data_IF_738925467494
#
_entry.id   IF_738925467494
#
_cell.length_a   1.000
_cell.length_b   1.000
_cell.length_c   1.000
_cell.angle_alpha   90.00
_cell.angle_beta   90.00
_cell.angle_gamma   90.00
#
_symmetry.space_group_name_H-M   'P 1'
#
loop_
_entity.id
_entity.type
_entity.pdbx_description
1 polymer ?
#
# COMPACT_ATOMS: atom_id res chain seq x y z
N UNK A 1 44.12 -21.03 -19.06
CA UNK A 1 42.66 -21.52 -18.82
C UNK A 1 42.11 -20.93 -17.68
N UNK A 2 41.57 -19.93 -17.71
CA UNK A 2 40.56 -18.81 -16.83
C UNK A 2 39.42 -19.87 -16.19
N UNK A 3 39.28 -20.38 -15.04
CA UNK A 3 38.05 -20.94 -14.92
C UNK A 3 36.86 -19.65 -15.00
N UNK A 4 36.03 -19.51 -15.51
CA UNK A 4 34.96 -18.69 -14.91
C UNK A 4 34.47 -19.34 -14.10
N UNK A 5 33.87 -18.56 -12.53
CA UNK A 5 33.44 -18.90 -11.88
C UNK A 5 32.21 -18.42 -12.24
N UNK A 6 30.94 -19.37 -12.75
CA UNK A 6 29.73 -18.80 -12.44
C UNK A 6 29.40 -18.25 -10.84
N UNK A 7 28.70 -17.05 -10.75
CA UNK A 7 28.47 -16.86 -9.58
C UNK A 7 27.18 -17.07 -9.62
N UNK A 8 26.60 -18.01 -8.60
CA UNK A 8 24.99 -18.63 -8.76
C UNK A 8 24.68 -17.03 -7.79
N UNK A 9 24.03 -16.32 -8.37
CA UNK A 9 23.08 -15.36 -7.64
C UNK A 9 22.15 -15.70 -6.86
N UNK A 10 22.80 -15.88 -5.53
CA UNK A 10 21.81 -15.92 -4.17
C UNK A 10 20.83 -14.89 -4.01
N UNK A 11 19.54 -15.82 -3.93
CA UNK A 11 18.73 -15.18 -3.41
C UNK A 11 19.09 -14.21 -2.26
N UNK A 12 18.42 -12.77 -2.41
CA UNK A 12 19.14 -11.58 -2.07
C UNK A 12 18.00 -11.30 -0.52
N UNK A 13 16.99 -11.98 -0.82
CA UNK A 13 16.02 -12.01 0.19
C UNK A 13 15.22 -13.03 0.33
N UNK A 14 14.29 -13.39 1.41
CA UNK A 14 13.51 -14.66 1.91
C UNK A 14 12.07 -13.85 1.46
N UNK A 15 11.25 -14.66 0.99
CA UNK A 15 9.67 -14.44 1.20
C UNK A 15 8.93 -14.99 2.03
N UNK A 16 8.23 -14.19 3.00
CA UNK A 16 7.49 -15.06 4.68
C UNK A 16 6.07 -14.54 4.52
N UNK A 17 5.16 -15.77 4.83
CA UNK A 17 3.66 -15.18 5.08
C UNK A 17 3.49 -14.78 6.32
N UNK A 18 2.89 -14.08 6.77
CA UNK A 18 2.25 -13.88 8.04
C UNK A 18 0.48 -13.80 7.81
N UNK A 19 0.01 -14.04 9.07
CA UNK A 19 -1.26 -14.11 9.39
C UNK A 19 -2.03 -14.08 10.88
N UNK A 20 -2.32 -13.14 11.36
CA UNK A 20 -2.84 -13.02 12.43
C UNK A 20 -4.42 -12.40 11.99
N UNK A 21 -5.40 -12.42 12.84
CA UNK A 21 -6.91 -11.93 12.35
C UNK A 21 -7.29 -11.61 10.86
N UNK A 22 -7.36 -10.50 10.54
CA UNK A 22 -7.49 -9.46 8.78
C UNK A 22 -6.23 -9.51 8.94
N UNK A 23 -4.97 -9.37 9.35
CA UNK A 23 -3.86 -9.45 8.76
C UNK A 23 -3.55 -10.20 8.17
N UNK A 24 -3.07 -10.04 6.53
CA UNK A 24 -2.42 -10.97 6.17
C UNK A 24 -1.89 -10.29 5.22
N UNK A 25 -0.12 -10.80 5.30
CA UNK A 25 0.79 -9.87 4.94
C UNK A 25 1.60 -10.95 4.03
N UNK A 26 2.34 -10.36 2.92
CA UNK A 26 3.66 -11.32 2.28
C UNK A 26 4.57 -10.30 2.74
N UNK A 27 5.82 -10.52 3.52
CA UNK A 27 7.18 -9.63 3.95
C UNK A 27 8.11 -10.20 3.12
N UNK A 28 9.14 -9.74 2.23
CA UNK A 28 10.27 -10.15 1.53
C UNK A 28 11.35 -9.30 2.59
N UNK A 29 12.44 -10.04 3.49
CA UNK A 29 13.27 -9.76 4.25
C UNK A 29 14.89 -10.40 3.69
N UNK A 30 15.73 -9.87 4.49
CA UNK A 30 17.02 -10.34 4.10
C UNK A 30 17.35 -11.80 5.24
N UNK A 31 16.78 -11.87 6.29
CA UNK A 31 17.01 -12.67 7.47
C UNK A 31 15.72 -12.76 8.22
N UNK A 32 15.51 -14.12 9.31
CA UNK A 32 14.56 -14.33 9.99
C UNK A 32 14.35 -13.43 11.48
N UNK A 33 15.62 -12.44 11.91
CA UNK A 33 15.78 -11.30 12.51
C UNK A 33 14.66 -9.54 12.09
N UNK A 34 15.17 -9.85 11.17
CA UNK A 34 14.63 -8.78 10.43
C UNK A 34 12.99 -9.12 10.32
N UNK A 35 12.74 -10.22 9.67
CA UNK A 35 10.93 -10.92 9.59
C UNK A 35 10.12 -10.70 11.25
N UNK A 36 10.85 -11.46 12.55
CA UNK A 36 10.05 -11.28 13.91
C UNK A 36 10.30 -9.89 13.95
N UNK A 37 11.03 -9.12 13.73
CA UNK A 37 10.69 -7.80 14.16
C UNK A 37 9.87 -7.47 13.51
N UNK A 38 9.66 -7.21 12.26
CA UNK A 38 8.62 -6.83 11.26
C UNK A 38 7.55 -7.31 12.13
N UNK A 39 6.99 -8.45 12.49
CA UNK A 39 6.00 -9.09 12.48
C UNK A 39 5.60 -8.65 14.23
N UNK A 40 6.37 -8.07 15.06
CA UNK A 40 6.71 -7.68 16.71
C UNK A 40 5.78 -5.91 16.23
N UNK A 41 6.76 -5.48 15.38
CA UNK A 41 6.13 -3.94 14.94
C UNK A 41 4.46 -3.97 14.59
N UNK A 42 4.06 -4.96 13.58
CA UNK A 42 2.91 -4.74 12.99
C UNK A 42 2.14 -5.61 14.32
N UNK A 43 1.98 -6.80 15.29
CA UNK A 43 1.52 -7.03 15.84
C UNK A 43 1.15 -5.54 17.26
N UNK A 44 2.24 -5.12 17.80
CA UNK A 44 2.16 -3.78 18.20
C UNK A 44 1.10 -2.76 17.86
N UNK A 45 1.07 -2.48 16.63
CA UNK A 45 0.48 -1.17 16.13
C UNK A 45 -1.08 -1.93 15.90
N UNK A 46 -0.95 -2.81 15.38
CA UNK A 46 -2.90 -3.81 15.83
C UNK A 46 -3.70 -3.59 17.04
N UNK A 47 -2.37 -4.37 18.25
CA UNK A 47 -2.85 -4.23 19.60
C UNK A 47 -3.34 -2.76 20.34
N UNK A 48 -2.82 -1.49 19.73
CA UNK A 48 -2.81 -0.49 20.12
C UNK A 48 -3.76 -0.23 19.29
N UNK A 49 -4.44 -0.34 18.23
CA UNK A 49 -5.76 0.09 17.23
C UNK A 49 -6.86 -0.94 17.86
N UNK A 50 -7.03 -2.17 18.44
CA UNK A 50 -7.53 -2.55 18.94
C UNK A 50 -8.01 -2.32 20.42
N UNK A 51 -7.06 -1.58 21.25
CA UNK A 51 -7.25 -1.07 22.45
C UNK A 51 -8.23 0.30 22.36
N UNK A 52 -7.43 1.11 20.65
CA UNK A 52 -8.71 2.01 20.97
C UNK A 52 -9.93 1.93 20.51
N UNK A 53 -10.35 0.68 19.74
CA UNK A 53 -11.48 0.47 19.38
C UNK A 53 -12.73 0.01 20.58
N UNK A 54 -11.66 -0.56 21.41
CA UNK A 54 -12.56 -1.10 22.77
C UNK A 54 -13.23 -0.43 23.80
N UNK A 55 -12.49 1.26 23.36
CA UNK A 55 -13.03 1.88 24.37
C UNK A 55 -13.89 3.31 23.57
N UNK A 56 -13.49 3.24 22.53
CA UNK A 56 -14.25 4.37 21.22
C UNK A 56 -14.23 3.14 20.13
N UNK A 57 -15.60 2.40 20.15
CA UNK A 57 -16.31 1.94 19.12
C UNK A 57 -16.75 2.47 17.60
N UNK A 58 -16.88 4.18 17.82
CA UNK A 58 -17.14 4.61 16.72
C UNK A 58 -15.61 4.76 15.41
N UNK A 59 -14.75 5.05 16.30
CA UNK A 59 -13.74 4.78 15.16
C UNK A 59 -13.64 3.44 14.42
N UNK A 60 -14.21 2.14 14.66
CA UNK A 60 -14.13 1.00 13.52
C UNK A 60 -15.13 1.62 12.19
N UNK A 61 -15.97 2.45 12.90
CA UNK A 61 -17.26 2.21 11.96
C UNK A 61 -17.86 3.49 11.14
N UNK A 62 -17.02 4.78 11.75
CA UNK A 62 -17.03 5.79 11.10
C UNK A 62 -16.58 6.07 9.76
N UNK A 63 -16.97 6.75 8.73
CA UNK A 63 -16.91 6.35 7.18
C UNK A 63 -16.14 8.60 7.02
N UNK A 64 -16.49 9.17 8.54
CA UNK A 64 -15.76 10.70 8.49
C UNK A 64 -14.46 11.04 9.13
N UNK A 65 -13.98 12.07 8.87
CA UNK A 65 -12.82 12.29 9.31
C UNK A 65 -12.77 12.05 11.12
N UNK A 66 -11.59 11.61 11.43
CA UNK A 66 -11.73 11.08 12.92
C UNK A 66 -10.72 11.91 14.09
N UNK A 67 -11.33 12.50 15.22
CA UNK A 67 -9.79 13.47 15.51
C UNK A 67 -9.22 12.01 16.71
N UNK A 68 -8.39 12.16 16.93
CA UNK A 68 -7.62 11.15 17.81
C UNK A 68 -5.95 11.61 17.94
N UNK A 69 -5.34 11.22 19.31
CA UNK A 69 -4.11 11.12 19.09
C UNK A 69 -3.41 9.77 20.05
N UNK A 70 -2.12 9.58 19.62
CA UNK A 70 -1.33 8.64 19.91
C UNK A 70 -0.72 8.28 18.57
N UNK A 71 0.25 7.22 18.80
CA UNK A 71 1.51 7.08 18.08
C UNK A 71 0.97 5.97 16.95
N UNK A 72 0.15 5.42 17.60
CA UNK A 72 -0.44 4.33 15.88
C UNK A 72 -1.98 4.76 15.51
N UNK A 73 -3.13 4.83 16.39
CA UNK A 73 -4.15 5.58 15.78
C UNK A 73 -3.73 7.32 15.08
N UNK A 74 -2.97 8.04 16.09
CA UNK A 74 -2.56 9.44 15.55
C UNK A 74 -2.64 9.48 13.85
N UNK A 75 -1.95 8.45 13.51
CA UNK A 75 -1.48 8.30 12.51
C UNK A 75 -2.91 8.46 11.35
N UNK A 76 -2.93 7.29 12.01
CA UNK A 76 -4.46 7.04 11.05
C UNK A 76 -5.53 8.27 11.30
N UNK A 77 -5.82 8.70 11.76
CA UNK A 77 -6.82 9.93 12.33
C UNK A 77 -5.77 11.53 11.23
N UNK A 78 -4.93 11.40 11.42
CA UNK A 78 -4.29 12.29 10.01
C UNK A 78 -4.28 12.13 9.50
N UNK A 79 -4.32 10.78 8.59
CA UNK A 79 -4.54 10.85 7.18
C UNK A 79 -5.98 10.56 6.71
N UNK A 80 -7.05 9.74 7.31
CA UNK A 80 -8.00 10.20 7.46
C UNK A 80 -8.79 11.53 7.45
N UNK A 81 -8.02 12.78 8.06
CA UNK A 81 -8.41 13.71 7.88
C UNK A 81 -8.05 14.69 6.46
N UNK A 82 -7.06 14.37 6.38
CA UNK A 82 -6.06 14.76 5.03
C UNK A 82 -7.15 14.44 3.64
N UNK A 83 -7.54 13.31 3.95
CA UNK A 83 -8.15 11.98 2.87
C UNK A 83 -9.45 12.32 2.96
N UNK A 84 -10.37 13.02 3.72
CA UNK A 84 -12.04 13.41 4.01
C UNK A 84 -12.40 11.96 3.97
N UNK A 85 -11.94 10.80 4.33
CA UNK A 85 -12.31 9.35 4.60
C UNK A 85 -12.53 9.24 6.83
N UNK A 86 -13.06 7.73 7.09
CA UNK A 86 -12.98 7.06 8.06
C UNK A 86 -11.40 6.98 8.37
N UNK A 87 -10.72 6.60 9.94
CA UNK A 87 -9.53 6.25 9.81
C UNK A 87 -8.96 5.05 9.33
N UNK A 88 -10.03 4.36 9.32
CA UNK A 88 -9.77 2.35 9.34
C UNK A 88 -9.11 2.30 7.66
N UNK A 89 -9.66 3.49 7.06
CA UNK A 89 -9.06 3.93 5.47
C UNK A 89 -7.56 4.02 5.94
N UNK A 90 -6.60 4.11 6.90
CA UNK A 90 -5.34 4.00 7.10
C UNK A 90 -4.70 2.83 7.60
N UNK A 91 -5.52 1.96 7.65
CA UNK A 91 -5.42 0.47 8.85
C UNK A 91 -4.25 -0.42 8.30
N UNK A 92 -4.51 -0.58 7.10
CA UNK A 92 -3.26 -1.65 6.43
C UNK A 92 -2.01 -1.29 6.13
N UNK A 93 -1.76 -0.12 5.53
CA UNK A 93 -0.60 0.47 5.28
C UNK A 93 0.03 1.12 6.90
N UNK A 94 -0.38 1.67 7.63
CA UNK A 94 -0.28 1.70 9.47
C UNK A 94 0.17 0.59 9.81
N UNK A 95 -0.45 -0.74 9.66
CA UNK A 95 -0.13 -1.87 10.34
C UNK A 95 1.76 -2.11 10.07
N UNK A 96 1.71 -2.31 8.24
CA UNK A 96 2.92 -2.50 7.37
C UNK A 96 4.25 -1.83 7.92
N UNK A 97 3.38 -0.18 8.36
CA UNK A 97 4.41 0.76 8.57
C UNK A 97 5.47 0.84 9.72
N UNK A 98 4.54 0.48 10.82
CA UNK A 98 5.12 -0.25 11.75
C UNK A 98 6.15 -1.39 12.07
N UNK A 99 5.86 -2.40 11.07
CA UNK A 99 6.66 -3.21 10.73
C UNK A 99 7.67 -3.16 10.23
N UNK A 100 7.98 -1.92 9.41
CA UNK A 100 9.05 -1.28 8.61
C UNK A 100 9.69 -0.60 9.38
N UNK A 101 8.94 0.28 10.11
CA UNK A 101 10.15 0.61 11.45
C UNK A 101 10.27 -0.16 12.65
N UNK A 102 9.95 -1.31 13.08
CA UNK A 102 10.68 -2.35 13.84
C UNK A 102 11.56 -3.28 12.90
N UNK A 103 11.79 -3.60 11.66
CA UNK A 103 12.31 -4.61 11.27
C UNK A 103 14.32 -4.28 11.83
N UNK A 104 14.63 -3.24 11.62
CA UNK A 104 16.09 -2.56 12.15
C UNK A 104 16.74 -3.49 10.87
N UNK A 105 16.51 -3.26 9.58
CA UNK A 105 17.04 -3.65 8.61
C UNK A 105 16.84 -2.45 7.46
N UNK A 106 18.05 -2.52 6.21
CA UNK A 106 18.30 -1.89 4.96
C UNK A 106 16.91 -2.48 4.44
N UNK A 107 16.37 -3.47 4.13
CA UNK A 107 15.64 -4.07 3.20
C UNK A 107 14.69 -4.84 3.76
N UNK A 108 14.01 -4.28 3.46
CA UNK A 108 12.31 -5.33 4.31
C UNK A 108 10.97 -4.33 3.41
N UNK A 109 10.18 -5.50 2.36
CA UNK A 109 9.11 -4.41 2.13
C UNK A 109 7.97 -6.28 2.45
N UNK A 110 6.91 -5.04 2.88
CA UNK A 110 5.35 -5.09 3.86
C UNK A 110 4.23 -5.30 2.82
N UNK A 111 3.73 -6.55 1.67
CA UNK A 111 2.89 -6.14 1.62
C UNK A 111 1.23 -6.56 2.64
N UNK A 112 0.47 -6.24 2.86
CA UNK A 112 -0.81 -5.99 3.44
C UNK A 112 -1.78 -5.93 2.89
N UNK A 113 -2.22 -7.23 1.82
CA UNK A 113 -3.69 -6.68 1.16
C UNK A 113 -3.60 -6.27 0.12
N UNK A 114 -2.03 -5.53 -0.03
CA UNK A 114 -2.52 -4.54 -1.65
C UNK A 114 -1.55 -3.29 -0.88
N UNK A 115 -1.51 -3.06 0.06
CA UNK A 115 -0.92 -2.21 1.00
C UNK A 115 0.76 -2.23 0.82
N UNK A 116 1.66 -1.87 -0.13
CA UNK A 116 2.93 -1.98 -0.04
C UNK A 116 3.37 -0.75 0.96
N UNK A 117 4.42 -1.18 1.43
CA UNK A 117 5.45 -0.28 2.20
C UNK A 117 6.71 -0.87 2.46
N UNK A 118 8.12 -0.20 2.03
CA UNK A 118 9.10 -1.00 1.65
C UNK A 118 10.70 0.50 2.12
N UNK A 119 11.05 -0.25 2.68
CA UNK A 119 12.46 0.25 3.33
C UNK A 119 13.20 -0.82 2.10
N UNK A 120 14.40 0.51 1.58
CA UNK A 120 14.98 -1.09 -0.14
C UNK A 120 16.48 -0.34 -0.19
N UNK A 121 17.74 -0.77 -0.23
CA UNK A 121 18.77 -0.62 -0.55
C UNK A 121 19.33 -0.99 -2.05
N UNK A 122 17.94 -1.35 -2.56
CA UNK A 122 18.20 -1.98 -3.67
C UNK A 122 16.71 -1.93 -4.43
N UNK A 123 16.72 -1.67 -5.55
CA UNK A 123 15.31 -1.20 -6.66
C UNK A 123 14.82 -2.79 -6.42
N UNK A 124 13.32 -2.78 -6.54
CA UNK A 124 12.48 -3.96 -6.97
C UNK A 124 11.23 -3.52 -7.52
N UNK A 125 10.85 -4.49 -8.29
CA UNK A 125 9.69 -4.32 -9.30
C UNK A 125 8.46 -5.02 -8.52
N UNK A 126 7.45 -3.96 -8.22
CA UNK A 126 6.21 -3.56 -7.64
C UNK A 126 4.79 -4.15 -9.21
N UNK A 127 4.17 -5.27 -8.57
CA UNK A 127 3.32 -5.17 -9.95
C UNK A 127 1.59 -4.63 -9.26
N UNK A 128 1.16 -4.34 -10.11
CA UNK A 128 -0.22 -4.33 -9.47
C UNK A 128 -1.28 -4.62 -10.31
N UNK A 129 -1.88 -5.57 -9.62
CA UNK A 129 -2.71 -6.61 -10.21
C UNK A 129 -4.91 -5.72 -10.17
N UNK A 130 -4.98 -5.53 -11.51
CA UNK A 130 -5.95 -5.44 -11.69
C UNK A 130 -7.50 -6.15 -12.18
N UNK A 131 -6.75 -7.50 -11.68
CA UNK A 131 -7.93 -8.73 -11.94
C UNK A 131 -8.09 -9.50 -13.38
N UNK A 132 -6.90 -8.41 -14.58
CA UNK A 132 -7.11 -8.88 -15.52
C UNK A 132 -5.24 -9.62 -15.84
N UNK A 133 -5.24 -10.40 -16.99
CA UNK A 133 -3.73 -11.39 -17.21
C UNK A 133 -3.11 -10.40 -17.53
N UNK A 134 -3.16 -8.84 -17.92
CA UNK A 134 -2.05 -8.09 -17.91
C UNK A 134 -1.59 -7.24 -17.07
N UNK A 135 -0.46 -7.46 -15.86
CA UNK A 135 -0.45 -6.42 -14.99
C UNK A 135 0.62 -5.50 -15.13
N UNK A 136 0.89 -4.32 -14.71
CA UNK A 136 1.70 -3.50 -14.94
C UNK A 136 2.84 -3.56 -13.61
N UNK A 137 3.88 -3.33 -14.18
CA UNK A 137 4.77 -3.47 -12.65
C UNK A 137 5.45 -2.04 -13.10
N UNK A 138 6.01 -1.45 -11.77
CA UNK A 138 6.37 -0.80 -11.61
C UNK A 138 7.98 -0.53 -11.01
N UNK A 139 9.28 -0.20 -11.38
CA UNK A 139 10.22 0.08 -10.30
C UNK A 139 10.50 0.83 -9.38
N UNK A 140 10.22 0.42 -8.47
CA UNK A 140 10.66 1.35 -7.16
C UNK A 140 12.41 1.61 -6.91
N UNK A 141 13.13 2.43 -7.01
CA UNK A 141 14.31 2.70 -6.57
C UNK A 141 14.42 3.00 -5.06
N UNK A 142 16.06 2.43 -4.20
CA UNK A 142 16.70 3.01 -3.11
C UNK A 142 15.48 4.28 -2.27
N UNK A 143 15.20 3.66 -1.08
CA UNK A 143 14.22 4.54 -0.54
C UNK A 143 14.02 4.38 1.12
N UNK A 144 14.46 5.17 2.14
CA UNK A 144 14.08 4.90 3.22
C UNK A 144 12.88 3.97 3.63
N UNK A 145 11.71 5.15 3.46
CA UNK A 145 10.33 4.60 3.21
C UNK A 145 9.26 4.93 2.19
N UNK A 146 9.17 4.01 1.76
CA UNK A 146 7.87 4.15 0.31
C UNK A 146 6.86 3.36 0.24
N UNK A 147 5.47 3.89 0.12
CA UNK A 147 4.43 3.48 -0.13
C UNK A 147 3.58 3.04 -1.42
N UNK A 148 3.03 2.20 -1.58
CA UNK A 148 2.35 2.07 -2.75
C UNK A 148 1.28 1.18 -2.16
N UNK A 149 -0.12 1.93 -1.84
CA UNK A 149 -1.39 1.50 -1.55
C UNK A 149 -2.29 1.79 -2.79
N UNK A 150 -3.21 0.85 -2.90
CA UNK A 150 -3.96 0.41 -3.90
C UNK A 150 -5.38 -0.25 -3.35
N UNK A 151 -6.31 0.68 -3.70
CA UNK A 151 -8.18 0.96 -3.11
C UNK A 151 -8.70 0.06 -4.68
N UNK A 152 -9.47 -0.71 -4.42
CA UNK A 152 -10.11 -1.91 -5.19
C UNK A 152 -11.30 -1.79 -4.70
N UNK A 153 -12.53 -1.13 -5.89
CA UNK A 153 -14.05 -0.86 -5.73
C UNK A 153 -14.45 -2.74 -6.00
N UNK A 154 -13.93 -3.58 -6.39
CA UNK A 154 -13.89 -4.32 -7.48
C UNK A 154 -13.38 -6.52 -6.09
N UNK A 155 -12.23 -5.96 -5.72
CA UNK A 155 -11.61 -7.04 -5.11
C UNK A 155 -11.17 -6.18 -3.58
N UNK A 156 -11.30 -6.94 -2.22
CA UNK A 156 -10.79 -6.71 -1.25
C UNK A 156 -12.02 -6.55 -0.10
N UNK A 157 -11.19 -6.63 1.37
CA UNK A 157 -12.31 -6.45 2.46
C UNK A 157 -12.49 -4.80 2.96
N UNK A 158 -11.92 -4.18 2.14
CA UNK A 158 -12.14 -2.77 2.65
C UNK A 158 -13.64 -2.22 1.89
N UNK A 159 -14.17 -1.49 2.80
CA UNK A 159 -15.44 -0.71 2.06
C UNK A 159 -14.62 0.40 1.36
N UNK A 160 -14.78 0.44 -0.03
CA UNK A 160 -14.69 0.96 -1.37
C UNK A 160 -16.34 1.17 -2.30
N UNK A 161 -16.70 2.43 -2.02
CA UNK A 161 -17.73 3.00 -2.79
C UNK A 161 -17.52 3.13 -4.12
N UNK A 162 -16.18 3.05 -4.93
CA UNK A 162 -15.31 3.31 -6.45
C UNK A 162 -16.04 2.03 -7.17
N UNK A 163 -15.87 2.42 -8.41
CA UNK A 163 -16.02 1.13 -9.49
C UNK A 163 -14.41 1.63 -10.07
N UNK A 164 -13.17 2.03 -9.69
CA UNK A 164 -11.92 1.91 -10.14
C UNK A 164 -11.66 0.30 -10.09
N UNK A 165 -10.87 -0.20 -10.94
CA UNK A 165 -10.02 -2.11 -11.26
C UNK A 165 -9.08 -1.44 -9.70
N UNK A 166 -8.41 -0.40 -9.75
CA UNK A 166 -7.37 -0.49 -9.03
C UNK A 166 -7.23 1.61 -8.76
N UNK A 167 -7.11 1.93 -7.36
CA UNK A 167 -7.01 3.55 -7.05
C UNK A 167 -5.92 3.37 -6.59
N UNK A 168 -4.24 3.62 -6.96
CA UNK A 168 -3.16 3.69 -6.27
C UNK A 168 -2.77 5.00 -6.13
N UNK A 169 -1.98 5.29 -5.19
CA UNK A 169 -1.19 5.71 -4.35
C UNK A 169 0.32 5.77 -4.21
N UNK A 170 1.51 6.28 -4.66
CA UNK A 170 2.44 6.30 -4.39
C UNK A 170 2.88 7.48 -3.28
N UNK A 171 3.83 7.19 -2.13
CA UNK A 171 3.79 8.35 -0.90
C UNK A 171 4.89 8.05 -0.30
N UNK A 172 5.69 8.75 0.30
CA UNK A 172 6.79 8.01 1.28
C UNK A 172 5.85 7.98 3.08
N UNK A 173 4.61 8.91 2.86
CA UNK A 173 3.74 8.29 4.18
C UNK A 173 2.67 7.23 3.80
N UNK A 174 3.18 6.30 4.65
CA UNK A 174 1.87 5.11 4.22
C UNK A 174 0.41 5.14 4.72
N UNK A 175 0.30 5.71 5.72
CA UNK A 175 -1.08 6.05 6.24
C UNK A 175 -1.52 7.09 5.30
N UNK A 176 -1.18 8.02 4.51
CA UNK A 176 -1.95 9.09 4.06
C UNK A 176 -2.08 8.46 2.55
N UNK A 177 -1.22 7.43 1.96
CA UNK A 177 -1.06 6.57 1.02
C UNK A 177 -2.68 5.92 1.42
N UNK A 178 -2.65 4.80 2.35
CA UNK A 178 -3.63 4.29 2.30
C UNK A 178 -5.25 5.11 2.46
N UNK A 179 -5.62 6.25 2.98
CA UNK A 179 -5.86 7.17 2.78
C UNK A 179 -6.90 7.55 1.95
N UNK A 180 -5.62 8.02 1.30
CA UNK A 180 -5.92 8.93 -0.09
C UNK A 180 -6.38 7.58 -1.11
N UNK A 181 -5.46 6.59 -0.91
CA UNK A 181 -6.28 5.36 -2.29
C UNK A 181 -7.56 5.33 -2.03
N UNK A 182 -7.80 4.55 -0.84
CA UNK A 182 -9.57 4.69 -0.40
C UNK A 182 -10.51 6.13 -1.44
N UNK A 183 -9.98 7.01 -0.94
CA UNK A 183 -10.51 8.93 -0.85
C UNK A 183 -10.95 8.88 -3.05
N UNK A 184 -9.55 8.33 -3.49
CA UNK A 184 -9.59 8.62 -5.02
C UNK A 184 -9.92 7.33 -5.54
N UNK A 185 -10.22 6.34 -5.07
CA UNK A 185 -11.46 5.09 -5.40
C UNK A 185 -12.66 5.60 -5.69
N UNK A 186 -13.00 6.00 -4.33
CA UNK A 186 -14.37 6.04 -4.31
C UNK A 186 -14.84 7.63 -5.31
N UNK A 187 -13.88 8.46 -5.65
CA UNK A 187 -14.46 9.44 -6.40
C UNK A 187 -14.59 9.09 -8.04
N UNK A 188 -14.53 7.37 -8.04
CA UNK A 188 -14.52 7.22 -9.47
C UNK A 188 -15.76 6.35 -9.65
N UNK A 189 -16.65 7.07 -10.29
CA UNK A 189 -17.79 6.76 -11.07
C UNK A 189 -18.18 5.05 -11.72
N UNK A 190 -19.16 4.54 -12.12
CA UNK A 190 -19.66 3.49 -12.95
C UNK A 190 -19.33 3.99 -14.40
N UNK A 191 -20.05 4.59 -14.68
CA UNK A 191 -20.27 5.22 -16.06
C UNK A 191 -18.59 5.99 -16.68
N UNK A 192 -17.87 6.50 -15.71
CA UNK A 192 -16.48 7.44 -15.92
C UNK A 192 -16.00 6.87 -17.07
N UNK A 193 -16.01 7.13 -17.69
CA UNK A 193 -14.91 7.26 -19.60
C UNK A 193 -13.44 8.08 -18.84
N UNK A 194 -12.86 7.55 -20.13
CA UNK A 194 -11.38 8.17 -19.76
C UNK A 194 -10.75 9.91 -19.67
N UNK A 195 -12.25 10.89 -19.98
CA UNK A 195 -11.88 12.02 -20.16
C UNK A 195 -12.21 12.35 -18.12
N UNK A 196 -12.98 11.83 -17.75
CA UNK A 196 -14.14 11.91 -16.71
C UNK A 196 -12.98 11.40 -15.50
N UNK A 197 -12.11 10.29 -15.53
CA UNK A 197 -10.91 9.89 -15.08
C UNK A 197 -9.79 10.83 -14.71
N UNK A 198 -9.29 11.40 -16.28
CA UNK A 198 -8.16 12.23 -16.35
C UNK A 198 -8.69 13.74 -15.39
N UNK A 199 -9.66 14.24 -15.38
CA UNK A 199 -10.24 15.42 -14.64
C UNK A 199 -10.51 14.82 -13.48
N UNK A 200 -10.67 13.91 -13.34
CA UNK A 200 -10.74 13.61 -12.04
C UNK A 200 -9.20 13.31 -10.71
N UNK A 201 -8.21 13.19 -11.34
CA UNK A 201 -6.42 12.75 -11.26
C UNK A 201 -6.44 14.69 -11.36
N UNK A 202 -6.66 15.24 -12.14
CA UNK A 202 -6.13 16.38 -12.36
C UNK A 202 -6.69 17.43 -10.79
N UNK A 203 -7.61 16.96 -10.39
CA UNK A 203 -8.06 18.02 -9.15
C UNK A 203 -7.90 17.14 -7.96
N UNK A 204 -7.65 15.73 -8.40
CA UNK A 204 -6.94 15.18 -6.93
C UNK A 204 -5.45 15.79 -7.05
N UNK A 205 -4.98 15.50 -7.97
CA UNK A 205 -3.53 16.16 -8.16
C UNK A 205 -3.17 17.75 -7.41
N UNK A 206 -4.02 18.62 -7.49
CA UNK A 206 -3.90 20.09 -6.86
C UNK A 206 -4.36 20.01 -5.71
N UNK A 207 -5.09 19.05 -5.10
CA UNK A 207 -5.16 19.22 -3.45
C UNK A 207 -4.45 18.36 -3.09
N UNK A 208 -3.66 17.23 -3.19
CA UNK A 208 -2.86 16.55 -2.70
C UNK A 208 -1.68 16.38 -3.25
N UNK A 209 -0.91 16.67 -4.09
CA UNK A 209 0.53 16.71 -4.77
C UNK A 209 1.61 16.81 -3.71
N UNK A 210 0.93 17.76 -2.25
CA UNK A 210 2.10 17.74 -1.34
C UNK A 210 2.23 16.87 -0.44
N UNK A 211 1.70 15.79 -0.73
CA UNK A 211 1.46 14.45 0.15
C UNK A 211 1.73 12.94 -0.89
N UNK A 212 1.79 13.09 -1.95
CA UNK A 212 2.02 12.29 -3.12
C UNK A 212 2.88 12.39 -4.39
N UNK A 213 3.32 11.29 -4.58
CA UNK A 213 4.25 11.32 -5.99
C UNK A 213 3.64 11.31 -6.84
N UNK A 214 2.88 10.05 -6.66
CA UNK A 214 2.10 9.43 -8.14
C UNK A 214 0.71 8.91 -7.34
N UNK A 215 -0.52 9.57 -8.49
CA UNK A 215 -1.53 9.06 -8.26
C UNK A 215 -2.08 8.11 -9.90
N UNK A 216 -2.46 6.76 -9.49
CA UNK A 216 -2.90 5.79 -10.77
C UNK A 216 -4.14 5.44 -10.54
N UNK A 217 -4.52 5.45 -12.29
CA UNK A 217 -6.20 4.75 -11.62
C UNK A 217 -6.14 3.78 -12.84
N UNK A 218 -6.84 2.96 -12.80
CA UNK A 218 -7.30 1.84 -13.76
C UNK A 218 -8.79 1.04 -13.43
N UNK A 219 -9.02 1.54 -14.63
CA UNK A 219 -10.77 1.47 -14.74
C UNK A 219 -10.85 0.57 -16.31
N UNK A 220 -11.38 -0.38 -16.37
CA UNK A 220 -11.54 -1.44 -17.68
C UNK A 220 -10.23 -1.29 -17.93
N UNK A 221 -10.50 -0.41 -19.50
CA UNK A 221 -9.44 -0.65 -20.60
C UNK A 221 -8.06 1.01 -20.19
N UNK A 222 -8.64 1.57 -19.50
CA UNK A 222 -7.88 3.15 -19.19
C UNK A 222 -7.08 2.88 -17.98
N UNK A 223 -6.21 3.46 -18.45
CA UNK A 223 -4.84 3.62 -17.70
C UNK A 223 -4.85 4.90 -17.38
N UNK A 224 -4.46 5.47 -16.34
CA UNK A 224 -4.24 6.78 -16.15
C UNK A 224 -3.32 7.46 -15.14
N UNK A 225 -2.65 8.99 -14.86
CA UNK A 225 -1.80 8.93 -13.70
C UNK A 225 -1.58 10.62 -13.31
N UNK A 226 -1.16 10.60 -12.76
CA UNK A 226 -0.89 12.54 -12.47
C UNK A 226 0.30 12.13 -11.55
N UNK A 227 1.32 12.96 -11.67
CA UNK A 227 2.67 12.88 -10.60
C UNK A 227 3.82 12.15 -11.94
N UNK A 228 5.04 11.63 -11.01
CA UNK A 228 6.22 11.50 -10.87
C UNK A 228 5.68 9.51 -11.30
N UNK A 229 5.26 9.11 -12.34
CA UNK A 229 5.35 7.91 -12.49
C UNK A 229 6.57 6.66 -12.47
N UNK A 230 6.76 5.97 -11.60
CA UNK A 230 7.86 5.20 -11.57
C UNK A 230 8.20 4.29 -13.51
N UNK A 231 9.40 4.05 -13.40
CA UNK A 231 9.72 3.23 -14.70
C UNK A 231 8.46 1.82 -14.38
N UNK A 232 7.88 1.90 -15.61
CA UNK A 232 7.00 0.84 -16.06
C UNK A 232 7.75 -0.23 -16.74
N UNK A 233 7.22 -1.62 -15.62
CA UNK A 233 7.99 -2.77 -16.04
C UNK A 233 6.71 -3.74 -16.80
N UNK A 234 7.19 -4.89 -17.68
CA UNK A 234 6.49 -5.79 -17.96
C UNK A 234 6.84 -6.96 -16.58
N UNK A 235 5.60 -6.95 -16.23
CA UNK A 235 5.56 -8.23 -15.46
C UNK A 235 4.47 -9.49 -15.79
N UNK A 236 4.88 -10.68 -15.37
CA UNK A 236 3.79 -11.56 -15.18
C UNK A 236 3.70 -12.04 -13.97
N UNK A 237 2.70 -11.43 -13.27
CA UNK A 237 2.17 -11.76 -12.26
C UNK A 237 1.98 -13.37 -11.98
N UNK A 238 2.26 -13.99 -10.75
CA UNK A 238 1.85 -15.42 -10.83
C UNK A 238 0.29 -15.00 -9.58
N UNK A 239 -0.57 -15.28 -9.77
CA UNK A 239 -1.48 -15.45 -9.41
C UNK A 239 -1.54 -15.92 -7.59
N UNK A 240 -0.51 -16.70 -7.47
CA UNK A 240 -0.81 -18.00 -6.20
C UNK A 240 0.21 -16.91 -4.81
N UNK A 241 1.02 -15.80 -5.66
CA UNK A 241 2.01 -14.84 -4.70
C UNK A 241 1.04 -13.63 -4.61
N UNK A 242 -0.22 -13.48 -4.81
CA UNK A 242 -0.87 -12.01 -4.57
C UNK A 242 -0.91 -12.08 -3.24
N UNK A 243 -0.64 -11.33 -2.25
CA UNK A 243 -1.47 -11.72 -1.48
C UNK A 243 -3.08 -11.12 -0.96
N UNK A 244 -4.15 -11.81 -0.75
CA UNK A 244 -5.21 -11.61 -0.54
C UNK A 244 -5.66 -11.18 0.81
N UNK A 245 -6.43 -9.93 1.29
CA UNK A 245 -7.18 -9.98 2.32
C UNK A 245 -8.03 -10.58 2.22
#
# INVERSE_FOLDING_TARGET
MSGKSSETSGVRYRRYSFRFKETITTILARDDGAYRNAVRGMLYARGEIEKFIANDPLFLTTLEPYECDGKVVGRMCHASKIAGVGPMAAVAATIAWFGVEFADTDFIVIDNGGDIVARIDEPITVGIYCGRRKSIGFEIGECEIKSICTSSGKIGHSISFGFADAATIISENPSIADALATALGNMIGEDFKKRDIERVLEEFWRNYRKYIECAIVIKDDVFAFVGDLPEIKRVEINPDIITRG
#
